data_IF_000454187722
#
_entry.id   IF_000454187722
#
_cell.length_a   1.000
_cell.length_b   1.000
_cell.length_c   1.000
_cell.angle_alpha   90.00
_cell.angle_beta   90.00
_cell.angle_gamma   90.00
#
_symmetry.space_group_name_H-M   'P 1'
#
loop_
_entity.id
_entity.type
_entity.pdbx_description
1 polymer ?
#
# COMPACT_ATOMS: atom_id res chain seq x y z
N UNK A 1 -11.18 9.90 75.62
CA UNK A 1 -10.75 8.18 75.67
C UNK A 1 -9.52 8.45 74.19
N UNK A 2 -8.79 7.90 74.37
CA UNK A 2 -7.85 6.65 74.10
C UNK A 2 -8.05 6.10 72.62
N UNK A 3 -7.21 5.42 72.10
CA UNK A 3 -5.77 5.73 71.66
C UNK A 3 -5.47 4.56 70.72
N UNK A 4 -4.03 4.62 70.23
CA UNK A 4 -3.20 3.90 68.76
C UNK A 4 -3.76 4.01 67.55
N UNK A 5 -2.88 4.17 66.55
CA UNK A 5 -1.41 3.87 66.30
C UNK A 5 -1.00 2.86 65.15
N UNK A 6 -0.88 2.85 64.07
CA UNK A 6 0.47 2.16 63.49
C UNK A 6 -0.08 0.94 63.07
N UNK A 7 0.10 0.50 62.00
CA UNK A 7 1.67 0.77 60.71
C UNK A 7 1.51 0.37 59.46
N UNK A 8 2.52 0.76 58.40
CA UNK A 8 3.48 0.45 57.38
C UNK A 8 3.39 -0.98 57.17
N UNK A 9 3.40 -1.06 55.60
CA UNK A 9 4.74 -1.41 55.17
C UNK A 9 4.31 -1.89 53.42
N UNK A 10 5.26 -1.23 52.75
CA UNK A 10 5.58 -1.56 51.07
C UNK A 10 6.72 -3.11 51.27
N UNK A 11 6.28 -3.97 49.94
CA UNK A 11 7.76 -4.34 49.37
C UNK A 11 7.17 -4.51 48.20
N UNK A 12 7.82 -4.38 46.67
CA UNK A 12 8.03 -5.12 45.64
C UNK A 12 8.28 -6.19 45.32
N UNK A 13 7.54 -6.82 44.61
CA UNK A 13 7.81 -8.40 43.83
C UNK A 13 8.79 -8.32 42.85
N UNK A 14 10.13 -8.76 43.31
CA UNK A 14 11.13 -9.32 42.05
C UNK A 14 11.26 -10.35 41.73
N UNK A 15 11.36 -11.26 40.71
CA UNK A 15 12.26 -12.57 40.57
C UNK A 15 13.44 -12.04 39.65
N UNK A 16 14.26 -12.34 39.87
CA UNK A 16 15.83 -12.70 39.70
C UNK A 16 15.02 -14.36 39.08
N UNK A 17 15.91 -14.65 37.73
CA UNK A 17 16.25 -15.96 37.32
C UNK A 17 17.44 -15.76 36.69
N UNK A 18 18.80 -16.54 37.22
CA UNK A 18 20.37 -16.32 36.94
C UNK A 18 20.51 -17.62 35.14
N UNK A 19 21.45 -16.85 34.62
CA UNK A 19 22.32 -17.91 33.53
C UNK A 19 23.53 -18.20 34.17
N UNK A 20 23.80 -18.96 34.83
CA UNK A 20 25.62 -19.64 34.82
C UNK A 20 25.81 -20.12 33.95
N UNK A 21 27.18 -19.89 33.43
CA UNK A 21 27.41 -20.53 31.94
C UNK A 21 29.10 -20.19 32.13
N UNK A 22 29.67 -21.06 32.85
CA UNK A 22 31.45 -20.83 32.74
C UNK A 22 31.72 -21.79 31.14
N UNK A 23 32.44 -20.81 30.48
CA UNK A 23 33.13 -21.50 29.29
C UNK A 23 34.69 -21.32 29.82
N UNK A 24 35.92 -22.07 29.85
CA UNK A 24 37.29 -21.99 29.93
C UNK A 24 38.18 -21.10 28.75
N UNK A 25 38.71 -20.86 28.90
CA UNK A 25 39.89 -19.98 28.25
C UNK A 25 40.62 -21.14 27.08
N UNK A 26 40.99 -20.42 25.74
CA UNK A 26 41.44 -21.95 25.27
C UNK A 26 41.45 -20.84 23.32
N UNK A 27 42.67 -19.63 23.70
CA UNK A 27 43.39 -19.82 22.51
C UNK A 27 43.35 -19.20 21.14
N UNK A 28 43.22 -17.74 20.27
CA UNK A 28 43.95 -17.29 19.00
C UNK A 28 42.99 -17.08 18.04
N UNK A 29 43.37 -15.53 17.88
CA UNK A 29 42.77 -14.91 16.74
C UNK A 29 41.12 -15.20 15.69
N UNK A 30 40.66 -14.56 16.24
CA UNK A 30 40.20 -13.71 14.63
C UNK A 30 38.77 -12.13 15.29
N UNK A 31 39.53 -11.10 15.23
CA UNK A 31 38.50 -9.74 15.40
C UNK A 31 37.70 -10.03 13.78
N UNK A 32 36.94 -10.75 13.51
CA UNK A 32 35.93 -10.60 12.79
C UNK A 32 35.01 -9.37 13.41
N UNK A 33 35.24 -8.05 13.05
CA UNK A 33 33.76 -7.11 13.23
C UNK A 33 32.86 -7.66 12.40
N UNK A 34 31.84 -7.82 13.22
CA UNK A 34 30.68 -8.25 12.38
C UNK A 34 29.97 -7.06 11.72
N UNK A 35 29.72 -7.10 11.09
CA UNK A 35 28.53 -5.78 10.54
C UNK A 35 27.02 -6.51 11.42
N UNK A 36 27.06 -5.40 11.85
CA UNK A 36 26.14 -5.01 12.98
C UNK A 36 25.16 -4.32 12.22
N UNK A 37 25.50 -3.83 11.21
CA UNK A 37 24.52 -3.24 10.36
C UNK A 37 23.45 -3.83 9.03
N UNK A 38 24.58 -4.69 8.66
CA UNK A 38 24.25 -5.43 7.64
C UNK A 38 22.92 -6.53 8.14
N UNK A 39 22.79 -7.06 9.23
CA UNK A 39 22.05 -7.77 9.69
C UNK A 39 20.72 -7.30 9.60
N UNK A 40 20.58 -5.88 10.16
CA UNK A 40 19.40 -5.21 10.80
C UNK A 40 19.19 -4.27 8.96
N UNK A 41 19.67 -3.92 8.33
CA UNK A 41 19.43 -3.64 7.31
C UNK A 41 18.65 -4.58 6.13
N UNK A 42 18.65 -5.86 6.30
CA UNK A 42 18.54 -7.31 5.66
C UNK A 42 17.02 -7.47 6.08
N UNK A 43 17.27 -7.38 7.46
CA UNK A 43 15.84 -7.86 8.81
C UNK A 43 14.89 -6.80 8.14
N UNK A 44 15.63 -5.49 8.33
CA UNK A 44 14.45 -3.95 7.76
C UNK A 44 13.90 -4.13 6.39
N UNK A 45 15.11 -4.54 5.32
CA UNK A 45 14.64 -4.82 3.91
C UNK A 45 13.48 -5.75 3.63
N UNK A 46 13.45 -6.75 4.75
CA UNK A 46 12.73 -7.98 4.75
C UNK A 46 11.42 -7.41 5.46
N UNK A 47 11.21 -7.03 6.36
CA UNK A 47 9.84 -6.51 6.84
C UNK A 47 9.35 -5.39 5.89
N UNK A 48 10.10 -4.52 5.03
CA UNK A 48 9.19 -3.62 4.27
C UNK A 48 9.00 -4.32 2.61
N UNK A 49 9.75 -5.61 2.38
CA UNK A 49 9.27 -6.34 1.36
C UNK A 49 8.02 -7.10 1.91
N UNK A 50 8.35 -7.91 2.71
CA UNK A 50 6.86 -8.31 3.41
C UNK A 50 5.42 -7.70 4.01
N UNK A 51 5.75 -6.49 3.88
CA UNK A 51 4.64 -5.90 4.29
C UNK A 51 4.12 -4.97 2.57
N UNK A 52 5.43 -4.97 2.02
CA UNK A 52 4.83 -4.75 0.29
C UNK A 52 4.11 -5.98 -0.59
N UNK A 53 4.68 -6.78 -0.20
CA UNK A 53 3.68 -8.61 -0.70
C UNK A 53 2.37 -8.49 0.01
N UNK A 54 2.32 -7.85 1.05
CA UNK A 54 1.01 -8.05 2.14
C UNK A 54 -0.12 -7.23 1.39
N UNK A 55 0.90 -6.34 0.76
CA UNK A 55 -0.17 -5.47 0.72
C UNK A 55 -0.70 -4.96 -0.81
N UNK A 56 0.81 -5.88 -1.56
CA UNK A 56 0.11 -5.85 -3.29
C UNK A 56 -1.13 -6.99 -3.25
N UNK A 57 -0.63 -8.42 -2.02
CA UNK A 57 -2.21 -9.45 -2.22
C UNK A 57 -3.51 -8.82 -1.91
N UNK A 58 -3.44 -7.83 -1.10
CA UNK A 58 -5.33 -7.19 -0.43
C UNK A 58 -5.03 -6.94 -1.82
N UNK A 59 -4.65 -5.61 -2.46
CA UNK A 59 -4.66 -4.87 -3.74
C UNK A 59 -5.46 -5.76 -4.54
N UNK A 60 -5.06 -7.01 -4.71
CA UNK A 60 -5.04 -7.72 -5.87
C UNK A 60 -6.62 -9.18 -5.07
N UNK A 61 -7.03 -9.08 -3.93
CA UNK A 61 -7.79 -10.05 -3.37
C UNK A 61 -9.42 -8.55 -3.88
N UNK A 62 -8.75 -7.54 -3.71
CA UNK A 62 -9.95 -6.14 -3.19
C UNK A 62 -10.26 -5.86 -4.61
N UNK A 63 -9.67 -6.05 -6.04
CA UNK A 63 -9.44 -6.23 -7.26
C UNK A 63 -10.67 -7.17 -7.85
N UNK A 64 -10.59 -8.43 -7.15
CA UNK A 64 -11.74 -9.42 -7.58
C UNK A 64 -12.98 -9.18 -6.67
N UNK A 65 -13.60 -8.17 -6.53
CA UNK A 65 -14.53 -7.84 -5.59
C UNK A 65 -14.85 -6.35 -6.45
N UNK A 66 -13.69 -5.90 -7.80
CA UNK A 66 -13.87 -4.70 -8.15
C UNK A 66 -13.94 -3.12 -7.49
N UNK A 67 -13.26 -3.26 -6.21
CA UNK A 67 -12.91 -2.41 -4.97
C UNK A 67 -10.67 -1.83 -5.22
N UNK A 68 -10.37 -0.86 -4.49
CA UNK A 68 -9.39 -0.08 -4.40
C UNK A 68 -9.35 -0.04 -2.25
N UNK A 69 -8.19 0.12 -2.45
CA UNK A 69 -7.53 0.27 -1.40
C UNK A 69 -8.23 1.70 -0.57
N UNK A 70 -8.60 2.04 0.55
CA UNK A 70 -8.97 3.42 1.00
C UNK A 70 -10.21 3.83 0.55
N UNK A 71 -11.04 3.30 -0.77
CA UNK A 71 -12.43 3.47 -1.02
C UNK A 71 -13.71 2.57 -0.85
N UNK A 72 -14.66 2.77 -0.74
CA UNK A 72 -15.71 2.03 -0.19
C UNK A 72 -16.42 2.18 -1.54
N UNK A 73 -16.03 1.86 -2.73
CA UNK A 73 -16.71 1.92 -4.28
C UNK A 73 -16.38 0.45 -4.61
N UNK A 74 -17.24 0.15 -5.79
CA UNK A 74 -17.29 -1.04 -6.58
C UNK A 74 -17.55 -0.23 -7.93
N UNK A 75 -16.42 -0.62 -9.04
CA UNK A 75 -15.98 -0.22 -10.25
C UNK A 75 -17.17 -1.18 -10.51
N UNK A 76 -18.02 -0.39 -12.04
CA UNK A 76 -18.98 -1.04 -12.62
C UNK A 76 -20.33 -1.10 -11.86
N UNK A 77 -20.65 -0.59 -10.39
CA UNK A 77 -21.71 -0.39 -9.66
C UNK A 77 -21.52 0.88 -9.02
N UNK A 78 -21.31 1.59 -8.67
CA UNK A 78 -21.49 2.82 -7.55
C UNK A 78 -21.43 3.69 -8.53
N UNK A 79 -22.52 4.44 -8.35
CA UNK A 79 -22.98 6.00 -8.91
C UNK A 79 -21.95 6.91 -8.67
N UNK A 80 -21.42 7.62 -9.19
CA UNK A 80 -20.51 8.97 -9.13
C UNK A 80 -21.65 10.32 -8.23
N UNK A 81 -22.33 10.10 -7.94
CA UNK A 81 -23.31 10.71 -7.04
C UNK A 81 -23.68 10.08 -5.95
N UNK A 82 -22.89 8.77 -5.36
CA UNK A 82 -23.11 8.49 -3.84
C UNK A 82 -21.16 9.39 -3.96
N UNK A 83 -20.74 9.27 -4.47
CA UNK A 83 -18.75 9.83 -4.54
C UNK A 83 -19.40 10.97 -3.92
N UNK A 84 -19.93 12.04 -4.80
CA UNK A 84 -20.80 13.55 -4.35
C UNK A 84 -21.39 13.98 -3.51
N UNK A 85 -22.24 13.16 -2.95
CA UNK A 85 -23.01 13.51 -1.82
C UNK A 85 -21.70 13.04 -0.73
N UNK A 86 -20.74 12.18 -0.21
CA UNK A 86 -19.94 11.68 0.73
C UNK A 86 -18.82 12.93 0.40
N UNK A 87 -18.54 13.28 -0.58
CA UNK A 87 -16.86 14.17 -0.84
C UNK A 87 -17.11 15.29 -0.99
N UNK A 88 -18.57 15.54 -1.43
CA UNK A 88 -18.70 16.79 -2.17
C UNK A 88 -18.38 16.99 -3.59
N UNK A 89 -17.78 17.97 -4.40
CA UNK A 89 -17.70 18.15 -5.67
C UNK A 89 -16.15 17.56 -5.73
N UNK A 90 -15.68 17.38 -7.19
CA UNK A 90 -14.23 16.86 -7.81
C UNK A 90 -13.57 17.77 -7.72
N UNK A 91 -12.43 18.02 -7.45
CA UNK A 91 -11.63 19.32 -7.96
C UNK A 91 -11.05 19.31 -9.40
N UNK A 92 -11.20 18.37 -9.89
CA UNK A 92 -11.15 18.23 -11.18
C UNK A 92 -12.63 17.05 -12.29
N UNK A 93 -12.94 18.23 -12.85
CA UNK A 93 -13.69 17.07 -14.34
C UNK A 93 -15.62 17.12 -13.96
N UNK A 94 -15.75 17.84 -12.44
CA UNK A 94 -17.55 17.34 -12.15
C UNK A 94 -17.80 18.64 -13.24
N UNK A 95 -17.49 19.13 -14.05
CA UNK A 95 -18.69 20.05 -14.84
C UNK A 95 -18.68 19.06 -16.51
N UNK A 96 -18.31 17.98 -16.70
CA UNK A 96 -17.95 17.29 -17.64
C UNK A 96 -19.15 16.64 -18.19
N UNK A 97 -19.65 16.09 -19.23
CA UNK A 97 -20.75 15.24 -19.57
C UNK A 97 -20.06 14.02 -20.61
N UNK A 98 -20.71 12.97 -20.26
CA UNK A 98 -20.72 11.61 -21.33
C UNK A 98 -19.46 10.86 -20.56
N UNK A 99 -18.40 10.17 -20.75
CA UNK A 99 -17.33 9.38 -20.21
C UNK A 99 -16.21 10.63 -20.23
N UNK A 100 -15.39 10.75 -19.16
CA UNK A 100 -14.93 11.42 -18.25
C UNK A 100 -14.15 10.86 -17.33
N UNK A 101 -13.50 11.83 -16.61
CA UNK A 101 -12.78 11.07 -15.32
C UNK A 101 -13.02 12.86 -14.58
N UNK A 102 -13.11 12.37 -13.12
CA UNK A 102 -13.33 12.98 -12.34
C UNK A 102 -11.76 12.80 -11.05
N UNK A 103 -11.31 13.65 -10.56
CA UNK A 103 -10.28 13.51 -9.12
C UNK A 103 -10.91 14.30 -7.92
N UNK A 104 -9.98 13.33 -7.00
CA UNK A 104 -10.40 14.21 -5.61
C UNK A 104 -9.10 13.83 -5.33
N UNK A 105 -8.57 14.52 -4.36
CA UNK A 105 -7.28 15.07 -3.93
C UNK A 105 -7.35 15.57 -2.30
N UNK A 106 -7.26 14.42 -1.73
CA UNK A 106 -7.30 15.12 -0.08
C UNK A 106 -6.20 15.94 0.31
N UNK A 107 -5.08 15.48 -0.03
CA UNK A 107 -3.76 16.13 0.66
C UNK A 107 -3.42 15.38 1.96
N UNK A 108 -2.68 16.28 2.68
CA UNK A 108 -2.46 15.61 3.75
C UNK A 108 -2.27 14.07 4.41
N UNK A 109 -1.58 13.52 3.22
CA UNK A 109 -1.63 11.97 3.39
C UNK A 109 -2.61 11.38 3.34
N UNK A 110 -3.88 11.76 3.12
CA UNK A 110 -5.38 10.65 2.66
C UNK A 110 -4.95 10.48 1.23
N UNK A 111 -4.30 11.01 0.45
CA UNK A 111 -4.10 10.52 -0.67
C UNK A 111 -5.18 10.89 -2.04
N UNK A 112 -4.80 10.36 -3.22
CA UNK A 112 -5.76 11.36 -4.33
C UNK A 112 -6.60 9.74 -4.76
N UNK A 113 -7.93 10.48 -5.14
CA UNK A 113 -8.10 8.89 -5.99
C UNK A 113 -9.37 9.81 -7.94
N UNK A 114 -9.29 8.52 -8.12
CA UNK A 114 -9.90 8.80 -9.83
C UNK A 114 -10.99 8.31 -10.45
N UNK A 115 -11.81 8.73 -10.62
CA UNK A 115 -13.06 8.23 -11.72
C UNK A 115 -13.74 8.39 -12.45
N UNK A 116 -13.22 6.92 -12.97
CA UNK A 116 -13.95 6.89 -14.96
C UNK A 116 -14.77 6.92 -14.67
N UNK A 117 -15.99 7.88 -15.15
CA UNK A 117 -17.41 7.91 -15.35
C UNK A 117 -18.02 7.76 -16.86
N UNK A 118 -18.98 6.51 -16.93
CA UNK A 118 -19.52 6.84 -17.80
C UNK A 118 -20.47 7.85 -18.25
N UNK A 119 -21.58 7.65 -19.46
CA UNK A 119 -22.75 8.60 -19.63
C UNK A 119 -23.80 8.51 -18.88
N UNK A 120 -24.15 7.10 -17.82
CA UNK A 120 -25.01 6.68 -17.17
C UNK A 120 -24.68 7.51 -15.89
N UNK A 121 -23.30 7.49 -15.33
CA UNK A 121 -23.04 8.21 -14.00
C UNK A 121 -22.46 7.46 -13.51
N UNK A 122 -21.86 5.61 -13.92
CA UNK A 122 -21.70 5.29 -13.50
C UNK A 122 -20.25 4.69 -13.60
N UNK A 123 -19.63 4.65 -11.96
CA UNK A 123 -18.16 4.77 -12.18
C UNK A 123 -17.86 3.29 -12.66
N UNK A 124 -16.87 3.47 -13.90
CA UNK A 124 -15.96 2.12 -14.43
C UNK A 124 -14.91 2.12 -14.13
N UNK A 125 -14.14 2.68 -13.98
CA UNK A 125 -12.18 3.02 -13.50
C UNK A 125 -12.11 3.70 -12.24
N UNK A 126 -11.46 3.10 -11.17
CA UNK A 126 -11.35 3.46 -10.24
C UNK A 126 -9.97 3.14 -9.73
N UNK A 127 -9.32 4.62 -9.75
CA UNK A 127 -7.90 5.36 -9.11
C UNK A 127 -7.71 5.33 -8.01
N UNK A 128 -6.57 4.81 -7.46
CA UNK A 128 -5.64 5.13 -6.50
C UNK A 128 -4.43 5.58 -6.49
N UNK A 129 -3.95 6.81 -6.33
CA UNK A 129 -2.33 7.93 -6.86
C UNK A 129 -1.83 7.63 -5.37
N UNK A 130 -2.31 6.81 -4.45
CA UNK A 130 -1.56 6.72 -2.75
C UNK A 130 -1.36 8.54 -2.79
N UNK A 131 -0.42 8.47 -1.18
CA UNK A 131 0.22 9.58 -0.58
C UNK A 131 0.88 10.07 -1.09
N UNK A 132 0.89 11.44 -1.55
CA UNK A 132 2.39 12.22 -2.22
C UNK A 132 3.95 12.11 -1.54
N UNK A 133 2.56 12.28 -0.14
CA UNK A 133 4.01 12.93 1.07
C UNK A 133 4.97 11.84 1.50
N UNK A 134 4.46 10.74 1.60
CA UNK A 134 5.33 9.52 1.84
C UNK A 134 5.09 8.30 0.54
N UNK A 135 6.15 8.23 -0.30
CA UNK A 135 6.79 7.49 -1.15
C UNK A 135 7.04 5.86 -0.59
N UNK A 136 7.60 5.69 0.69
CA UNK A 136 7.78 4.82 1.48
C UNK A 136 6.44 3.71 1.54
N UNK A 137 5.14 3.78 1.66
CA UNK A 137 3.88 3.68 2.29
C UNK A 137 2.98 3.60 0.91
N UNK A 138 2.05 2.75 1.10
CA UNK A 138 0.80 2.68 0.45
C UNK A 138 0.91 2.71 -1.13
N UNK A 139 -0.17 2.92 -1.99
CA UNK A 139 0.56 2.74 -3.94
C UNK A 139 2.07 3.18 -3.87
N UNK A 140 2.32 4.42 -3.90
CA UNK A 140 3.61 4.64 -3.86
C UNK A 140 5.29 3.97 -3.50
N UNK A 141 4.75 3.26 -2.42
CA UNK A 141 5.71 2.17 -1.91
C UNK A 141 6.33 1.36 -3.33
N UNK A 142 5.18 0.68 -3.92
CA UNK A 142 5.11 -0.33 -4.82
C UNK A 142 6.35 -0.12 -5.97
N UNK A 143 6.74 -1.26 -6.82
CA UNK A 143 7.52 -1.37 -7.92
C UNK A 143 7.09 -2.33 -8.74
N UNK A 144 7.44 -2.39 -10.11
CA UNK A 144 6.65 -3.58 -11.05
C UNK A 144 7.67 -5.13 -10.50
N UNK A 145 8.69 -4.64 -10.25
CA UNK A 145 9.63 -5.71 -9.33
C UNK A 145 8.94 -6.64 -8.32
N UNK A 146 8.69 -5.70 -7.43
CA UNK A 146 7.79 -6.35 -6.07
C UNK A 146 6.52 -6.63 -6.49
N UNK A 147 5.79 -6.28 -7.56
CA UNK A 147 4.84 -6.76 -8.04
C UNK A 147 4.92 -8.26 -8.81
N UNK A 148 5.62 -8.18 -9.70
CA UNK A 148 5.79 -9.37 -10.36
C UNK A 148 6.22 -10.24 -9.31
N UNK A 149 7.29 -9.99 -8.47
CA UNK A 149 7.82 -11.20 -7.10
C UNK A 149 6.29 -11.82 -6.55
N UNK A 150 5.47 -10.66 -6.23
CA UNK A 150 4.34 -11.08 -5.35
C UNK A 150 3.38 -12.06 -6.40
N UNK A 151 3.10 -11.34 -7.08
CA UNK A 151 1.89 -11.86 -8.59
C UNK A 151 2.25 -12.83 -9.79
N UNK A 152 3.62 -13.05 -9.99
CA UNK A 152 3.89 -13.47 -11.14
C UNK A 152 3.77 -12.21 -12.41
N UNK A 153 4.11 -12.78 -13.35
CA UNK A 153 4.18 -11.73 -14.77
C UNK A 153 2.84 -11.59 -15.04
N UNK A 154 2.74 -10.18 -15.45
CA UNK A 154 1.20 -9.99 -15.84
C UNK A 154 0.91 -10.77 -17.13
N UNK A 155 -0.85 -11.19 -17.09
CA UNK A 155 -0.73 -11.49 -19.11
C UNK A 155 -0.73 -10.60 -19.72
N UNK A 156 -0.82 -9.18 -19.43
CA UNK A 156 -0.68 -8.56 -20.65
C UNK A 156 -0.29 -7.06 -20.12
N UNK A 157 0.73 -6.42 -20.99
CA UNK A 157 1.28 -5.10 -20.86
C UNK A 157 1.25 -4.20 -21.49
N UNK A 158 0.78 -2.80 -21.10
CA UNK A 158 0.13 -2.09 -22.31
C UNK A 158 1.14 -0.77 -21.83
N UNK A 159 1.14 0.36 -22.76
CA UNK A 159 1.96 1.29 -23.00
C UNK A 159 0.68 2.36 -22.94
N UNK A 160 0.91 3.97 -22.26
CA UNK A 160 0.01 4.77 -23.04
C UNK A 160 1.47 6.20 -22.68
N UNK A 161 1.66 6.83 -23.57
CA UNK A 161 2.55 8.04 -23.74
C UNK A 161 4.10 7.01 -23.25
N UNK A 162 4.39 7.96 -21.80
CA UNK A 162 5.52 7.75 -20.98
C UNK A 162 5.05 6.32 -19.74
N UNK A 163 4.18 5.85 -19.74
CA UNK A 163 3.31 5.23 -18.61
C UNK A 163 3.21 3.53 -19.86
N UNK A 164 3.92 2.63 -18.74
CA UNK A 164 4.09 1.09 -18.50
C UNK A 164 2.84 0.63 -17.71
N UNK A 165 2.33 -0.23 -17.91
CA UNK A 165 0.83 -0.87 -17.15
C UNK A 165 1.25 -2.28 -17.36
N UNK A 166 1.13 -2.75 -16.21
CA UNK A 166 1.14 -4.31 -15.77
C UNK A 166 -0.47 -4.85 -15.68
N UNK A 167 -1.14 -5.25 -16.34
CA UNK A 167 -2.51 -5.43 -16.75
C UNK A 167 -2.46 -7.21 -16.00
N UNK A 168 -3.05 -7.37 -14.98
CA UNK A 168 -3.25 -8.56 -14.00
C UNK A 168 -5.10 -8.78 -13.99
N UNK A 169 -5.86 -9.86 -14.55
CA UNK A 169 -6.84 -10.60 -14.51
C UNK A 169 -7.72 -10.96 -12.77
N UNK A 170 -7.80 -10.26 -11.85
CA UNK A 170 -7.82 -11.11 -10.86
C UNK A 170 -9.68 -12.04 -10.77
N UNK A 171 -10.65 -11.14 -11.79
CA UNK A 171 -11.87 -12.02 -12.01
C UNK A 171 -11.37 -11.66 -13.38
N UNK A 172 -12.71 -12.12 -14.17
CA UNK A 172 -13.61 -12.38 -15.59
C UNK A 172 -13.97 -10.75 -15.34
N UNK A 173 -14.37 -10.18 -14.85
CA UNK A 173 -15.00 -8.95 -14.57
C UNK A 173 -14.37 -7.71 -14.35
N UNK A 174 -13.03 -8.23 -14.07
CA UNK A 174 -12.37 -6.86 -13.63
C UNK A 174 -10.85 -6.69 -14.00
N UNK A 175 -10.23 -5.19 -14.69
CA UNK A 175 -8.65 -5.50 -14.58
C UNK A 175 -8.12 -4.92 -13.90
N UNK A 176 -6.68 -5.44 -12.77
CA UNK A 176 -6.15 -4.75 -11.82
C UNK A 176 -5.24 -4.29 -12.61
N UNK A 177 -4.61 -3.14 -12.95
CA UNK A 177 -3.41 -2.34 -13.91
C UNK A 177 -2.77 -1.90 -12.33
N UNK A 178 -1.55 -2.09 -12.46
CA UNK A 178 -0.28 -1.36 -11.59
C UNK A 178 0.49 -0.37 -12.82
N UNK A 179 0.49 1.33 -12.70
CA UNK A 179 0.84 2.40 -13.69
C UNK A 179 1.72 2.38 -13.39
N UNK A 180 3.09 3.00 -13.63
CA UNK A 180 4.38 3.38 -13.48
C UNK A 180 5.24 3.87 -15.01
N UNK A 181 6.16 4.49 -14.42
CA UNK A 181 7.07 5.17 -15.83
C UNK A 181 7.56 4.31 -16.30
N UNK A 182 8.04 4.31 -17.75
CA UNK A 182 7.98 3.14 -18.33
C UNK A 182 9.91 3.17 -18.49
N UNK A 183 10.67 4.16 -18.02
CA UNK A 183 11.77 4.34 -18.52
C UNK A 183 12.18 5.32 -17.03
N UNK A 184 13.04 4.68 -16.45
CA UNK A 184 13.53 5.45 -14.97
C UNK A 184 14.88 5.92 -15.80
N UNK A 185 14.97 7.13 -14.65
CA UNK A 185 15.65 8.10 -14.72
C UNK A 185 17.59 6.89 -14.56
N UNK A 186 18.37 7.00 -14.57
CA UNK A 186 19.66 6.22 -13.85
C UNK A 186 19.77 6.96 -12.42
N UNK A 187 19.94 5.77 -11.58
CA UNK A 187 20.35 5.86 -9.92
C UNK A 187 18.75 5.95 -9.48
N UNK A 188 17.75 6.26 -9.99
CA UNK A 188 16.29 6.34 -9.36
C UNK A 188 15.48 4.81 -9.48
N UNK A 189 14.75 4.60 -8.62
CA UNK A 189 13.68 3.40 -8.77
C UNK A 189 12.71 3.77 -9.09
N UNK A 190 11.94 3.13 -10.25
CA UNK A 190 10.51 3.39 -10.80
C UNK A 190 9.56 3.15 -9.94
N UNK A 191 8.53 3.58 -9.20
CA UNK A 191 7.39 3.52 -8.75
C UNK A 191 6.22 3.44 -9.39
N UNK A 192 5.26 2.30 -8.58
CA UNK A 192 3.83 2.56 -9.07
C UNK A 192 3.32 4.02 -8.98
N UNK A 193 2.95 5.06 -9.79
CA UNK A 193 2.35 5.54 -9.76
C UNK A 193 1.07 5.67 -9.41
N UNK A 194 -0.11 4.83 -9.64
CA UNK A 194 -1.05 4.68 -9.41
C UNK A 194 -1.12 3.27 -9.67
N UNK A 195 -2.92 2.88 -9.02
CA UNK A 195 -3.16 1.47 -9.49
C UNK A 195 -4.70 1.79 -9.96
N UNK A 196 -5.13 1.14 -10.53
CA UNK A 196 -6.86 0.97 -11.02
C UNK A 196 -6.91 -0.13 -11.17
N UNK A 197 -8.51 -0.61 -10.74
CA UNK A 197 -9.28 -1.43 -10.80
C UNK A 197 -10.39 -0.92 -12.19
N UNK A 198 -10.59 -1.32 -13.28
CA UNK A 198 -11.32 -1.60 -14.28
C UNK A 198 -12.74 -2.41 -14.44
N UNK A 199 -13.56 -2.03 -14.93
CA UNK A 199 -14.41 -2.65 -15.03
C UNK A 199 -15.28 -2.64 -16.45
N UNK A 200 -14.13 -3.47 -17.53
CA UNK A 200 -15.02 -3.29 -18.76
C UNK A 200 -15.96 -3.21 -19.60
N UNK A 201 -17.20 -4.17 -18.84
CA UNK A 201 -18.01 -4.05 -19.31
C UNK A 201 -19.13 -2.94 -18.88
N UNK A 202 -18.70 -2.28 -17.76
CA UNK A 202 -19.81 -1.08 -17.67
C UNK A 202 -19.10 0.52 -18.23
N UNK A 203 -17.94 0.42 -19.31
CA UNK A 203 -17.44 1.19 -19.75
C UNK A 203 -18.55 1.24 -21.25
N UNK A 204 -19.54 0.66 -21.69
CA UNK A 204 -20.49 0.67 -22.48
C UNK A 204 -21.74 1.83 -22.20
#
# INVERSE_FOLDING_TARGET
MLKNTEARSSVKLGTKLALAGLIAVGSMAVITHSNVNAASVKAANTLSAQQGSTYIKNIYSLAKEGKIPGLNAIAGKTPISAVHYKWGAPEVGGDLKGNHYEMYNFGMGQGAYGFGINKSGVIYDLRNFGQSVDRTVGVKSLTFASVIKTLGMPKEVRYNGTDKIYVYHPSTKYELKFVGPSKVVKGKVAHIDHINVYAGKANL
#
